data_IF_505140914628
#
_entry.id   IF_505140914628
#
_cell.length_a   1.000
_cell.length_b   1.000
_cell.length_c   1.000
_cell.angle_alpha   90.00
_cell.angle_beta   90.00
_cell.angle_gamma   90.00
#
_symmetry.space_group_name_H-M   'P 1'
#
loop_
_entity.id
_entity.type
_entity.pdbx_description
1 polymer ?
#
# COMPACT_ATOMS: atom_id res chain seq x y z
N UNK A 1 27.50 8.60 -20.86
CA UNK A 1 27.75 9.37 -19.71
C UNK A 1 26.83 10.22 -19.14
N UNK A 2 25.69 9.77 -18.69
CA UNK A 2 24.61 10.41 -18.27
C UNK A 2 24.94 11.39 -17.12
N UNK A 3 24.81 12.40 -17.03
CA UNK A 3 25.47 13.37 -15.90
C UNK A 3 24.07 13.28 -15.18
N UNK A 4 24.26 12.61 -14.02
CA UNK A 4 22.69 12.80 -12.86
C UNK A 4 22.83 14.48 -12.96
N UNK A 5 21.82 15.09 -13.41
CA UNK A 5 20.54 16.31 -13.20
C UNK A 5 21.12 16.01 -11.37
N UNK A 6 21.15 16.98 -10.86
CA UNK A 6 21.13 17.71 -9.07
C UNK A 6 19.48 17.69 -9.46
N UNK A 7 19.27 16.72 -8.48
CA UNK A 7 17.81 16.60 -8.63
C UNK A 7 17.69 17.46 -7.09
N UNK A 8 16.71 18.05 -7.76
CA UNK A 8 16.15 19.32 -6.43
C UNK A 8 15.51 18.33 -5.82
N UNK A 9 15.57 18.18 -4.51
CA UNK A 9 15.00 17.99 -3.15
C UNK A 9 14.49 18.82 -2.28
N UNK A 10 12.96 18.53 -1.55
CA UNK A 10 12.58 19.17 -0.55
C UNK A 10 12.56 18.54 0.73
N UNK A 11 13.12 19.31 1.75
CA UNK A 11 13.42 18.68 2.99
C UNK A 11 11.32 18.49 3.94
N UNK A 12 11.43 17.09 3.96
CA UNK A 12 9.85 17.16 5.22
C UNK A 12 10.13 16.49 6.24
N UNK A 13 10.42 16.58 7.62
CA UNK A 13 10.78 16.08 8.50
C UNK A 13 12.09 15.89 8.45
N UNK A 14 12.36 14.77 8.42
CA UNK A 14 13.84 13.68 8.68
C UNK A 14 13.90 12.63 7.13
N UNK A 15 13.20 13.17 6.22
CA UNK A 15 12.98 12.62 4.69
C UNK A 15 12.92 14.10 3.83
N UNK A 16 13.62 13.58 2.82
CA UNK A 16 14.13 14.22 1.57
C UNK A 16 12.84 13.47 0.43
N UNK A 17 11.94 14.43 -0.18
CA UNK A 17 10.76 14.38 -1.26
C UNK A 17 11.22 15.01 -2.72
N UNK A 18 11.53 13.63 -3.47
CA UNK A 18 12.39 14.06 -4.57
C UNK A 18 11.40 13.67 -5.81
N UNK A 19 11.56 13.91 -7.07
CA UNK A 19 10.67 13.09 -8.39
C UNK A 19 10.73 11.57 -8.57
N UNK A 20 9.99 11.05 -8.48
CA UNK A 20 10.60 9.69 -8.85
C UNK A 20 11.29 9.70 -10.36
N UNK A 21 12.89 8.78 -10.62
CA UNK A 21 13.00 8.83 -11.46
C UNK A 21 12.46 8.14 -12.86
N UNK A 22 11.38 7.43 -12.55
CA UNK A 22 10.72 6.31 -13.33
C UNK A 22 9.23 6.27 -12.97
N UNK A 23 8.52 7.89 -13.28
CA UNK A 23 7.06 8.05 -12.84
C UNK A 23 6.14 6.67 -13.47
N UNK A 24 5.76 6.42 -12.72
CA UNK A 24 4.28 5.34 -13.14
C UNK A 24 2.90 6.46 -12.97
N UNK A 25 2.85 7.07 -12.34
CA UNK A 25 1.76 8.27 -11.79
C UNK A 25 2.24 9.90 -12.54
N UNK A 26 1.41 10.38 -12.85
CA UNK A 26 1.51 12.02 -13.53
C UNK A 26 2.14 12.57 -12.29
N UNK A 27 1.69 12.75 -11.04
CA UNK A 27 2.70 12.89 -10.28
C UNK A 27 3.03 12.26 -9.20
N UNK A 28 4.69 11.18 -9.06
CA UNK A 28 4.89 10.10 -8.42
C UNK A 28 6.25 11.30 -7.78
N UNK A 29 6.24 10.53 -6.73
CA UNK A 29 7.37 11.55 -5.87
C UNK A 29 8.17 9.88 -5.08
N UNK A 30 9.35 10.15 -4.64
CA UNK A 30 9.85 9.44 -4.00
C UNK A 30 10.19 10.07 -2.24
N UNK A 31 10.19 9.35 -1.56
CA UNK A 31 10.28 10.62 -0.48
C UNK A 31 11.20 9.15 0.47
N UNK A 32 12.79 9.43 0.71
CA UNK A 32 13.70 8.99 1.20
C UNK A 32 14.29 9.41 2.27
N UNK A 33 14.22 8.74 3.50
CA UNK A 33 14.73 9.07 5.00
C UNK A 33 16.15 8.97 4.79
N UNK A 34 16.42 10.56 5.61
CA UNK A 34 18.02 10.93 5.56
C UNK A 34 18.84 9.50 5.91
N UNK A 35 18.45 9.01 7.09
CA UNK A 35 19.16 8.54 7.62
C UNK A 35 19.52 6.60 7.25
N UNK A 36 20.37 6.29 6.26
CA UNK A 36 20.38 5.23 6.05
C UNK A 36 19.74 3.72 6.93
N UNK A 37 18.58 3.31 6.82
CA UNK A 37 18.00 2.62 7.66
C UNK A 37 17.36 1.37 6.63
N UNK A 38 17.57 0.26 7.13
CA UNK A 38 16.37 -0.86 6.37
C UNK A 38 14.79 -0.27 5.79
N UNK A 39 14.49 -0.83 4.84
CA UNK A 39 13.12 -0.92 4.42
C UNK A 39 12.40 -1.33 5.44
N UNK A 40 11.56 -0.58 6.38
CA UNK A 40 10.46 -1.32 7.22
C UNK A 40 9.36 -0.28 7.43
N UNK A 41 8.66 -0.31 8.08
CA UNK A 41 7.27 0.24 8.63
C UNK A 41 6.82 0.18 9.51
N UNK A 42 7.49 -0.43 10.63
CA UNK A 42 7.63 -0.90 12.02
C UNK A 42 8.28 0.84 12.74
N UNK A 43 7.35 1.01 13.25
CA UNK A 43 7.82 2.56 14.15
C UNK A 43 7.98 3.67 12.82
N UNK A 44 7.62 3.51 11.51
CA UNK A 44 7.49 4.99 10.43
C UNK A 44 6.20 4.75 10.42
N UNK A 45 4.80 4.67 10.70
CA UNK A 45 3.71 4.27 10.06
C UNK A 45 3.34 5.59 10.14
N UNK A 46 3.80 6.39 11.80
CA UNK A 46 3.11 7.37 12.55
C UNK A 46 3.79 8.66 11.23
N UNK A 47 5.33 8.16 11.04
CA UNK A 47 5.78 9.06 9.59
C UNK A 47 5.08 9.41 8.85
N UNK A 48 4.48 8.05 8.23
CA UNK A 48 3.51 7.64 6.85
C UNK A 48 2.49 8.60 7.44
N UNK A 49 1.59 8.81 8.21
CA UNK A 49 0.23 9.49 8.66
C UNK A 49 0.59 10.99 8.62
N UNK A 50 1.87 11.42 9.37
CA UNK A 50 2.55 12.73 8.60
C UNK A 50 2.78 13.39 7.44
N UNK A 51 3.15 12.39 6.41
CA UNK A 51 3.50 12.45 5.74
C UNK A 51 2.08 12.45 5.04
N UNK A 52 1.04 11.72 4.93
CA UNK A 52 -0.95 11.66 4.41
C UNK A 52 -1.05 13.58 4.90
N UNK A 53 -0.83 13.78 5.79
CA UNK A 53 -1.50 15.16 6.49
C UNK A 53 -0.65 16.16 5.79
N UNK A 54 1.17 16.38 5.88
CA UNK A 54 1.76 17.61 5.14
C UNK A 54 1.37 18.02 3.17
N UNK A 55 1.10 16.18 2.90
CA UNK A 55 0.99 15.98 1.78
C UNK A 55 -0.55 15.62 1.16
N UNK A 56 -1.41 16.64 1.87
CA UNK A 56 -2.76 15.96 1.81
C UNK A 56 -3.66 15.51 0.33
N UNK A 57 -2.48 16.24 -0.67
CA UNK A 57 -3.20 15.88 -2.58
C UNK A 57 -2.49 15.12 -3.03
N UNK A 58 -1.85 14.01 -2.08
CA UNK A 58 -1.29 12.89 -2.34
C UNK A 58 -1.43 11.80 -1.69
N UNK A 59 -1.90 10.19 -2.31
CA UNK A 59 -1.61 9.29 -1.36
C UNK A 59 -0.11 8.70 -1.08
N UNK A 60 0.11 8.57 0.02
CA UNK A 60 1.07 7.95 0.99
C UNK A 60 1.62 6.15 0.63
N UNK A 61 2.70 5.77 0.03
CA UNK A 61 2.90 4.07 -0.39
C UNK A 61 3.85 3.99 0.33
N UNK A 62 3.98 2.53 0.47
CA UNK A 62 4.87 2.02 1.13
C UNK A 62 4.50 0.62 0.26
N UNK A 63 5.79 0.19 0.05
CA UNK A 63 6.10 -1.20 -0.39
C UNK A 63 7.21 -2.41 0.90
N UNK A 64 7.11 -3.01 0.91
CA UNK A 64 7.58 -3.77 2.06
C UNK A 64 8.91 -4.56 1.51
N UNK A 65 10.01 -4.98 1.73
CA UNK A 65 11.12 -5.22 1.27
C UNK A 65 11.58 -6.70 0.38
N UNK A 66 10.59 -7.27 0.51
CA UNK A 66 10.09 -8.27 -0.69
C UNK A 66 8.28 -8.30 -1.03
N UNK A 67 8.24 -6.75 -1.43
CA UNK A 67 6.81 -6.75 -2.02
C UNK A 67 7.13 -5.31 -2.53
N UNK A 68 8.14 -5.22 -3.46
CA UNK A 68 7.90 -4.23 -4.54
C UNK A 68 8.84 -3.08 -4.43
N UNK A 69 9.98 -2.87 -2.90
CA UNK A 69 10.59 -2.45 -2.55
C UNK A 69 12.11 -2.06 -4.21
N UNK A 70 12.39 -0.69 -4.14
CA UNK A 70 13.71 -0.87 -4.74
C UNK A 70 14.35 -0.73 -4.47
N UNK A 71 14.48 -0.49 -3.34
CA UNK A 71 16.17 -0.08 -2.57
C UNK A 71 15.82 -0.58 -0.66
N UNK A 72 15.47 -2.10 -0.97
CA UNK A 72 15.29 -2.48 0.55
C UNK A 72 16.27 -2.14 1.57
N UNK A 73 17.19 -1.87 1.53
CA UNK A 73 18.15 -1.46 2.56
C UNK A 73 18.51 0.23 2.63
N UNK A 74 17.26 0.72 2.09
CA UNK A 74 17.47 2.16 2.59
C UNK A 74 15.78 2.65 2.70
N UNK A 75 14.75 3.14 3.55
CA UNK A 75 13.69 3.16 3.80
C UNK A 75 13.42 4.71 3.08
N UNK A 76 12.48 4.30 2.78
CA UNK A 76 11.36 4.68 1.87
C UNK A 76 10.17 4.89 1.00
N UNK A 77 9.31 6.17 1.44
CA UNK A 77 7.78 5.82 0.97
C UNK A 77 8.15 6.52 -0.79
N UNK A 78 7.22 6.40 -1.15
CA UNK A 78 6.57 6.59 -2.46
C UNK A 78 5.20 7.92 -2.47
N UNK A 79 4.72 8.75 -3.55
CA UNK A 79 3.83 9.23 -3.29
C UNK A 79 3.25 9.56 -4.64
N UNK A 80 2.13 9.42 -4.59
CA UNK A 80 1.04 9.28 -5.89
C UNK A 80 0.19 10.38 -5.82
N UNK A 81 -0.40 11.50 -6.89
CA UNK A 81 -1.41 12.43 -7.04
C UNK A 81 -2.56 11.64 -6.82
N UNK A 82 -3.76 12.14 -5.94
CA UNK A 82 -4.84 11.52 -5.63
C UNK A 82 -5.69 11.70 -6.86
N UNK A 83 -5.67 12.32 -7.98
CA UNK A 83 -6.20 12.58 -9.02
C UNK A 83 -6.11 11.28 -9.71
N UNK A 84 -5.03 10.25 -9.37
CA UNK A 84 -5.13 9.13 -10.45
C UNK A 84 -5.98 7.83 -10.07
N UNK A 85 -6.97 8.10 -9.17
CA UNK A 85 -7.78 7.20 -9.19
C UNK A 85 -7.28 5.66 -8.90
N UNK A 86 -6.44 5.67 -8.05
CA UNK A 86 -5.39 5.04 -6.78
C UNK A 86 -6.22 4.59 -6.04
N UNK A 87 -6.97 5.22 -5.32
CA UNK A 87 -7.70 4.95 -4.01
C UNK A 87 -8.75 4.40 -4.10
N UNK A 88 -9.58 4.46 -5.34
CA UNK A 88 -10.91 3.39 -5.55
C UNK A 88 -10.78 2.99 -6.84
N UNK A 89 -9.89 1.42 -6.73
CA UNK A 89 -10.07 0.71 -8.16
C UNK A 89 -10.82 -0.22 -8.44
N UNK A 90 -11.28 -0.62 -7.00
CA UNK A 90 -12.23 -1.50 -6.50
C UNK A 90 -13.37 -1.30 -6.26
N UNK A 91 -13.80 -0.16 -6.20
CA UNK A 91 -15.55 0.33 -5.69
C UNK A 91 -15.43 0.08 -4.08
N UNK A 92 -14.34 0.12 -3.42
CA UNK A 92 -14.52 0.09 -2.03
C UNK A 92 -15.51 0.81 -1.50
N UNK A 93 -16.88 -0.38 -1.25
CA UNK A 93 -17.85 0.07 -0.13
C UNK A 93 -17.06 -0.06 1.00
N UNK A 94 -16.61 0.53 1.96
CA UNK A 94 -16.07 0.33 3.06
C UNK A 94 -17.59 -0.32 4.16
N UNK A 95 -17.70 -1.31 4.12
CA UNK A 95 -18.20 -2.39 4.86
C UNK A 95 -18.31 -1.45 6.38
N UNK A 96 -18.68 -0.68 6.79
CA UNK A 96 -18.83 0.07 8.02
C UNK A 96 -19.68 -0.33 9.44
N UNK A 97 -19.53 -1.78 9.39
CA UNK A 97 -20.76 -2.76 10.45
C UNK A 97 -19.64 -3.55 11.29
N UNK A 98 -18.52 -3.19 11.50
CA UNK A 98 -17.76 -3.80 12.53
C UNK A 98 -16.62 -2.60 13.46
N UNK A 99 -17.27 -2.81 14.31
CA UNK A 99 -16.95 -1.69 16.01
C UNK A 99 -16.86 -0.88 15.56
N UNK A 100 -17.75 -0.10 16.30
CA UNK A 100 -18.33 1.20 16.53
C UNK A 100 -17.66 1.58 18.33
N UNK A 101 -16.08 1.95 18.00
CA UNK A 101 -15.51 2.61 18.86
C UNK A 101 -15.79 4.18 17.92
N UNK A 102 -16.03 4.90 18.82
CA UNK A 102 -16.22 6.38 18.63
C UNK A 102 -14.87 6.95 17.67
N UNK A 103 -14.06 6.41 17.63
CA UNK A 103 -12.46 6.90 17.20
C UNK A 103 -11.91 6.10 15.88
N UNK A 104 -12.20 4.82 15.43
CA UNK A 104 -11.49 3.90 14.65
C UNK A 104 -12.54 3.18 13.91
N UNK A 105 -12.68 2.73 12.52
CA UNK A 105 -13.60 2.09 11.69
C UNK A 105 -12.26 1.19 11.46
N UNK A 106 -12.78 -0.03 11.52
CA UNK A 106 -12.04 -1.13 10.56
C UNK A 106 -12.88 -1.87 9.81
N UNK A 107 -12.64 -1.86 8.39
CA UNK A 107 -12.95 -2.52 7.45
C UNK A 107 -12.24 -3.61 6.70
N UNK A 108 -13.23 -4.73 6.67
CA UNK A 108 -12.39 -5.82 5.64
C UNK A 108 -12.61 -5.77 4.13
N UNK A 109 -11.97 -5.60 3.46
CA UNK A 109 -12.15 -5.08 1.78
C UNK A 109 -11.88 -6.66 1.45
N UNK A 110 -13.29 -7.40 0.78
CA UNK A 110 -13.31 -8.29 0.10
C UNK A 110 -13.96 -7.93 -1.54
N UNK A 111 -12.61 -7.84 -2.31
CA UNK A 111 -12.83 -7.40 -3.65
C UNK A 111 -12.64 -8.71 -4.42
N UNK A 112 -12.76 -9.57 -4.00
CA UNK A 112 -12.23 -10.76 -5.16
C UNK A 112 -11.09 -11.72 -5.13
N UNK A 113 -10.13 -9.80 -5.61
CA UNK A 113 -9.23 -10.24 -6.15
C UNK A 113 -7.86 -9.89 -5.51
N UNK A 114 -7.31 -8.63 -4.01
CA UNK A 114 -6.47 -8.88 -3.23
C UNK A 114 -7.27 -9.16 -1.95
N UNK A 115 -6.81 -9.70 -0.76
CA UNK A 115 -6.92 -9.47 0.21
C UNK A 115 -5.89 -8.86 0.81
N UNK A 116 -7.05 -7.29 1.76
CA UNK A 116 -6.41 -6.22 2.38
C UNK A 116 -7.38 -6.10 3.67
N UNK A 117 -6.92 -5.06 4.15
CA UNK A 117 -7.14 -4.55 5.54
C UNK A 117 -7.65 -3.30 5.37
N UNK A 118 -8.76 -2.81 5.63
CA UNK A 118 -8.81 -0.59 5.37
C UNK A 118 -8.90 -0.32 7.20
N UNK A 119 -8.20 0.60 7.60
CA UNK A 119 -8.38 1.53 8.34
C UNK A 119 -8.86 2.55 8.36
N UNK A 120 -9.39 3.47 9.42
CA UNK A 120 -9.57 4.52 8.67
C UNK A 120 -10.00 5.19 10.53
N UNK A 121 -9.90 6.58 10.83
CA UNK A 121 -9.62 7.44 12.35
C UNK A 121 -9.76 8.95 12.23
N UNK A 122 -10.64 9.50 12.13
CA UNK A 122 -10.41 11.14 12.37
C UNK A 122 -9.64 10.96 14.10
N UNK A 123 -8.98 10.47 14.75
CA UNK A 123 -7.77 10.27 15.79
C UNK A 123 -6.51 9.74 15.65
N UNK A 124 -6.09 10.60 15.26
CA UNK A 124 -4.23 10.03 14.66
C UNK A 124 -3.89 8.77 15.42
N UNK A 125 -3.70 9.19 17.04
CA UNK A 125 -3.52 8.04 17.90
C UNK A 125 -4.33 6.30 17.77
N UNK A 126 -5.65 6.94 17.48
CA UNK A 126 -6.40 5.21 17.48
C UNK A 126 -6.17 4.71 16.22
N UNK A 127 -5.88 5.45 14.92
CA UNK A 127 -5.46 4.96 14.19
C UNK A 127 -3.47 4.07 13.88
N UNK A 128 -2.76 4.47 14.58
CA UNK A 128 -1.81 4.24 15.17
C UNK A 128 -1.75 3.19 15.80
N UNK A 129 -2.52 3.14 17.26
CA UNK A 129 -2.64 1.66 18.06
C UNK A 129 -3.50 0.71 17.11
N UNK A 130 -3.99 1.28 15.78
CA UNK A 130 -4.63 -0.05 15.58
C UNK A 130 -3.80 -0.85 14.35
N UNK A 131 -3.22 0.34 13.88
CA UNK A 131 -2.22 -0.19 12.66
C UNK A 131 -1.05 -1.05 13.80
N UNK A 132 -0.71 -0.44 14.17
CA UNK A 132 0.20 -1.72 15.41
C UNK A 132 -0.47 -2.63 15.82
N UNK A 133 -1.30 -2.82 16.21
CA UNK A 133 -1.90 -3.95 16.61
C UNK A 133 -2.11 -5.25 16.03
N UNK A 134 -2.72 -4.65 14.30
CA UNK A 134 -2.45 -5.23 12.95
C UNK A 134 -1.65 -6.05 12.85
N UNK A 135 -0.43 -4.80 12.91
CA UNK A 135 1.20 -5.26 12.26
C UNK A 135 1.92 -6.43 13.26
N UNK A 136 1.66 -6.44 14.58
CA UNK A 136 2.46 -7.35 15.41
C UNK A 136 1.47 -8.93 15.23
N UNK A 137 -0.14 -8.76 14.63
CA UNK A 137 -0.70 -10.40 14.44
C UNK A 137 -0.14 -10.56 12.93
N UNK A 138 0.34 -9.59 12.30
CA UNK A 138 0.81 -10.44 10.70
C UNK A 138 1.73 -10.58 10.95
N UNK A 139 3.02 -9.78 12.01
CA UNK A 139 4.31 -10.47 12.08
C UNK A 139 4.35 -11.84 12.47
N UNK A 140 3.35 -12.15 13.62
CA UNK A 140 3.24 -13.52 13.70
C UNK A 140 3.20 -14.61 12.55
N UNK A 141 2.62 -13.80 11.85
CA UNK A 141 2.32 -15.59 11.07
C UNK A 141 3.59 -15.63 10.06
N UNK A 142 4.55 -14.57 10.02
CA UNK A 142 5.79 -14.39 8.88
C UNK A 142 6.57 -14.80 10.15
N UNK A 143 6.71 -15.08 11.56
CA UNK A 143 7.77 -15.58 11.94
C UNK A 143 9.27 -14.19 12.37
N UNK A 144 9.00 -13.09 12.11
CA UNK A 144 9.63 -12.27 13.09
C UNK A 144 10.56 -11.43 11.79
N UNK A 145 9.88 -11.69 10.81
CA UNK A 145 10.68 -10.70 9.68
C UNK A 145 10.03 -9.97 8.82
N UNK A 146 10.21 -8.82 8.69
CA UNK A 146 9.46 -7.82 8.04
C UNK A 146 8.05 -8.38 7.61
N UNK A 147 6.48 -7.97 7.69
CA UNK A 147 5.36 -9.14 6.93
C UNK A 147 5.57 -8.22 5.25
N UNK A 148 5.28 -9.53 4.32
CA UNK A 148 4.90 -9.19 3.49
C UNK A 148 3.69 -8.63 3.00
N UNK A 149 4.32 -7.02 2.93
CA UNK A 149 2.63 -6.27 3.19
C UNK A 149 2.65 -4.73 2.12
N UNK A 150 2.19 -4.13 1.20
CA UNK A 150 1.81 -2.97 0.78
C UNK A 150 1.20 -2.40 1.11
N UNK A 151 1.16 -1.18 2.04
CA UNK A 151 0.57 -0.12 2.64
C UNK A 151 0.57 1.46 1.48
N UNK A 152 -0.91 1.72 1.57
CA UNK A 152 -1.14 3.13 1.48
C UNK A 152 -2.18 4.22 2.31
N UNK A 153 -1.75 4.92 2.56
CA UNK A 153 -2.38 6.06 3.51
C UNK A 153 -2.84 7.37 2.76
N UNK A 154 -3.73 8.22 3.07
CA UNK A 154 -3.63 9.30 2.78
C UNK A 154 -4.62 9.77 3.91
N UNK A 155 -4.43 11.16 4.05
CA UNK A 155 -5.57 12.27 4.79
C UNK A 155 -6.50 13.22 3.77
N UNK A 156 -7.91 13.20 4.50
CA UNK A 156 -9.03 14.04 4.00
C UNK A 156 -10.44 13.87 4.17
N UNK A 157 -10.75 14.40 3.65
CA UNK A 157 -12.67 14.24 4.00
C UNK A 157 -12.97 13.13 3.30
N UNK A 158 -13.93 12.37 4.45
CA UNK A 158 -14.44 11.32 3.53
C UNK A 158 -16.22 11.56 4.52
N UNK A 159 -16.75 11.06 3.69
CA UNK A 159 -18.08 11.31 3.82
C UNK A 159 -18.57 9.65 4.68
N UNK A 160 -18.92 10.21 5.71
CA UNK A 160 -19.22 9.10 6.79
C UNK A 160 -21.26 9.09 6.47
N UNK A 161 -21.21 7.69 6.35
CA UNK A 161 -22.62 7.49 6.18
C UNK A 161 -23.06 6.91 6.96
N UNK A 162 -23.10 8.07 8.52
CA UNK A 162 -24.27 7.94 9.26
C UNK A 162 -24.95 8.42 8.92
N UNK A 163 -26.38 8.58 9.66
CA UNK A 163 -27.67 9.13 9.26
C UNK A 163 -27.51 10.51 9.08
N UNK A 164 -27.18 11.33 7.58
CA UNK A 164 -26.94 12.78 7.53
C UNK A 164 -25.93 12.98 6.97
N UNK A 165 -24.56 12.22 6.14
CA UNK A 165 -23.78 12.36 5.15
C UNK A 165 -22.70 13.74 5.44
N UNK A 166 -22.31 13.46 6.72
CA UNK A 166 -21.60 14.46 7.51
C UNK A 166 -19.79 14.25 6.94
N UNK A 167 -19.47 15.52 6.22
CA UNK A 167 -18.15 15.01 5.86
C UNK A 167 -17.32 15.07 7.48
N UNK A 168 -16.36 14.46 7.31
CA UNK A 168 -15.33 14.24 8.27
C UNK A 168 -13.67 14.33 7.96
N UNK A 169 -12.75 14.81 7.94
CA UNK A 169 -11.28 14.54 8.21
C UNK A 169 -10.55 14.02 8.70
N UNK A 170 -10.05 13.01 8.15
CA UNK A 170 -9.68 11.40 8.88
C UNK A 170 -8.31 11.20 8.12
N UNK A 171 -7.52 10.15 8.65
CA UNK A 171 -6.68 9.27 8.35
C UNK A 171 -7.18 7.86 7.64
N UNK A 172 -6.85 7.85 6.80
CA UNK A 172 -7.28 6.23 6.25
C UNK A 172 -5.85 5.57 5.82
N UNK A 173 -6.15 4.19 6.07
CA UNK A 173 -5.24 3.65 4.91
C UNK A 173 -6.11 2.50 5.05
N UNK A 174 -4.50 1.08 3.75
CA UNK A 174 -5.16 0.16 3.73
C UNK A 174 -3.81 -0.74 3.24
N UNK A 175 -3.79 -2.20 4.09
CA UNK A 175 -2.63 -2.72 4.07
C UNK A 175 -3.52 -3.71 3.17
N UNK A 176 -2.72 -3.67 1.98
CA UNK A 176 -2.46 -5.07 1.22
C UNK A 176 -1.69 -6.24 1.99
N UNK A 177 -1.96 -7.45 2.20
CA UNK A 177 -1.65 -8.60 2.48
C UNK A 177 -0.55 -9.41 1.55
N UNK A 178 0.36 -9.98 1.76
CA UNK A 178 0.83 -10.62 0.43
C UNK A 178 1.27 -12.03 1.17
N UNK A 179 1.15 -13.03 0.51
CA UNK A 179 1.98 -14.56 0.49
C UNK A 179 2.92 -14.84 0.16
N UNK A 180 3.35 -14.27 -0.88
CA UNK A 180 4.72 -13.87 -1.63
C UNK A 180 4.92 -12.91 -2.25
N UNK A 181 6.33 -12.74 -2.83
CA UNK A 181 7.09 -11.45 -3.32
C UNK A 181 6.78 -11.67 -4.57
N UNK A 182 6.90 -12.82 -5.52
CA UNK A 182 6.63 -12.66 -6.97
C UNK A 182 5.44 -13.90 -7.38
N UNK A 183 4.44 -13.33 -8.82
CA UNK A 183 3.74 -14.51 -9.09
C UNK A 183 5.00 -15.46 -9.72
N UNK A 184 4.27 -17.03 -10.15
CA UNK A 184 5.25 -18.08 -11.32
C UNK A 184 5.88 -17.31 -12.05
N UNK A 185 4.81 -16.54 -12.65
CA UNK A 185 4.80 -16.35 -14.11
C UNK A 185 6.27 -15.15 -14.66
N UNK A 186 6.04 -14.49 -13.16
CA UNK A 186 7.61 -13.69 -13.64
C UNK A 186 8.72 -14.57 -13.50
N UNK A 187 9.02 -15.98 -13.10
CA UNK A 187 10.33 -16.77 -12.94
C UNK A 187 10.03 -17.41 -14.42
N UNK A 188 8.91 -17.94 -15.15
CA UNK A 188 9.23 -18.45 -16.08
C UNK A 188 9.20 -17.96 -17.33
N UNK A 189 9.77 -19.06 -17.97
CA UNK A 189 10.74 -18.33 -19.68
C UNK A 189 9.22 -18.44 -20.79
N UNK A 190 9.93 -17.87 -22.22
CA UNK A 190 9.20 -18.05 -22.96
C UNK A 190 7.28 -17.59 -23.01
N UNK A 191 6.63 -18.28 -23.79
CA UNK A 191 5.25 -17.14 -23.66
C UNK A 191 5.01 -17.64 -22.86
N UNK A 192 5.39 -18.63 -21.48
CA UNK A 192 4.74 -18.18 -20.23
C UNK A 192 5.55 -17.65 -19.11
N UNK A 193 6.26 -16.87 -19.43
CA UNK A 193 7.47 -16.02 -18.97
C UNK A 193 6.33 -14.50 -19.31
N UNK A 194 6.12 -13.76 -17.94
CA UNK A 194 5.73 -12.50 -17.91
C UNK A 194 6.68 -11.47 -16.70
N UNK A 195 7.13 -10.05 -17.20
CA UNK A 195 8.19 -9.57 -16.24
C UNK A 195 7.02 -9.21 -15.34
N UNK A 196 6.28 -9.45 -14.39
CA UNK A 196 5.64 -8.42 -13.44
C UNK A 196 6.05 -8.85 -11.71
N UNK A 197 6.34 -7.75 -11.43
CA UNK A 197 6.66 -7.99 -9.65
C UNK A 197 5.81 -6.77 -9.24
N UNK A 198 4.61 -7.51 -8.75
CA UNK A 198 3.45 -6.90 -8.00
C UNK A 198 4.14 -5.86 -6.90
N UNK A 199 3.91 -4.83 -7.01
CA UNK A 199 4.35 -3.62 -5.68
C UNK A 199 2.82 -2.84 -5.55
N UNK A 200 2.81 -1.26 -4.51
CA UNK A 200 1.91 -1.16 -4.13
C UNK A 200 1.06 -0.43 -5.68
N UNK A 201 1.76 -0.24 -6.70
CA UNK A 201 0.83 0.41 -7.75
C UNK A 201 0.52 -0.62 -8.15
N UNK A 202 0.61 -2.49 -8.75
CA UNK A 202 -0.44 -3.49 -8.89
C UNK A 202 -1.13 -3.94 -8.18
N UNK A 203 -0.88 -3.48 -6.58
CA UNK A 203 -2.08 -4.24 -5.58
C UNK A 203 -2.67 -2.93 -5.56
N UNK A 204 -2.77 -1.82 -6.58
CA UNK A 204 -4.06 -0.33 -6.54
C UNK A 204 -4.60 -0.96 -7.88
N UNK A 205 -4.24 -1.67 -8.80
CA UNK A 205 -4.83 -1.70 -10.20
C UNK A 205 -4.07 -1.41 -11.42
N UNK A 206 -3.24 -0.45 -11.04
CA UNK A 206 -1.90 -0.20 -11.97
C UNK A 206 -0.71 -1.00 -12.39
N UNK A 207 -0.89 -1.95 -13.75
CA UNK A 207 -0.17 -2.55 -14.15
C UNK A 207 0.86 -2.09 -15.22
N UNK A 208 2.22 -1.30 -14.80
CA UNK A 208 3.00 -0.74 -15.91
C UNK A 208 3.71 -2.39 -16.58
N UNK A 209 3.62 -2.18 -17.91
CA UNK A 209 4.01 -2.82 -18.39
C UNK A 209 5.40 -2.46 -19.11
N UNK A 210 6.83 -3.26 -18.88
CA UNK A 210 8.20 -2.60 -19.40
C UNK A 210 8.43 -3.14 -20.62
N UNK A 211 7.76 -4.43 -21.28
CA UNK A 211 8.34 -5.29 -22.32
C UNK A 211 6.92 -5.50 -23.08
N UNK A 212 7.34 -4.85 -24.21
CA UNK A 212 6.30 -4.65 -25.42
C UNK A 212 5.52 -6.58 -25.71
N UNK A 213 6.40 -7.05 -25.45
CA UNK A 213 6.08 -8.65 -25.44
C UNK A 213 4.97 -8.90 -24.66
N UNK A 214 4.97 -8.17 -23.31
CA UNK A 214 4.32 -8.48 -22.13
C UNK A 214 2.74 -8.11 -22.52
N UNK A 215 2.54 -7.24 -23.74
CA UNK A 215 1.07 -6.69 -23.61
C UNK A 215 0.00 -7.36 -24.38
N UNK A 216 0.13 -8.07 -24.72
CA UNK A 216 -0.64 -9.55 -25.65
C UNK A 216 -1.02 -10.39 -24.13
N UNK A 217 -0.22 -10.28 -23.14
CA UNK A 217 -0.30 -11.55 -21.92
C UNK A 217 -0.97 -10.75 -21.12
N UNK A 218 -1.20 -10.07 -20.84
CA UNK A 218 -1.96 -9.38 -20.28
C UNK A 218 -3.07 -9.45 -19.91
N UNK A 219 -4.00 -9.70 -19.84
CA UNK A 219 -5.23 -10.18 -19.58
C UNK A 219 -6.08 -10.19 -18.01
N UNK A 220 -7.56 -9.63 -18.18
CA UNK A 220 -8.00 -9.72 -16.41
C UNK A 220 -7.85 -11.35 -15.93
N UNK A 221 -7.75 -12.46 -16.80
CA UNK A 221 -7.90 -13.71 -15.82
C UNK A 221 -6.37 -14.18 -15.68
N UNK A 222 -5.35 -13.13 -16.46
CA UNK A 222 -4.24 -13.14 -15.98
C UNK A 222 -3.53 -12.35 -14.76
N UNK A 223 -4.06 -11.14 -14.62
CA UNK A 223 -4.02 -10.35 -13.53
C UNK A 223 -4.92 -10.93 -12.37
N UNK A 224 -6.04 -11.82 -12.30
CA UNK A 224 -6.53 -12.29 -11.05
C UNK A 224 -5.97 -13.53 -10.86
N UNK A 225 -5.44 -14.30 -11.78
CA UNK A 225 -4.37 -15.21 -11.52
C UNK A 225 -2.99 -14.63 -10.46
N UNK A 226 -2.76 -13.33 -11.05
CA UNK A 226 -1.45 -12.77 -10.47
C UNK A 226 -1.47 -12.67 -8.97
N UNK A 227 -2.87 -11.79 -8.53
CA UNK A 227 -3.56 -11.36 -7.38
C UNK A 227 -3.37 -13.25 -6.49
N UNK A 228 -4.17 -13.99 -6.85
CA UNK A 228 -4.64 -14.92 -5.99
C UNK A 228 -3.63 -15.39 -5.64
N UNK A 229 -2.35 -15.61 -6.48
CA UNK A 229 -0.91 -15.95 -6.20
C UNK A 229 0.05 -14.98 -5.09
N UNK A 230 -0.15 -14.13 -5.25
CA UNK A 230 0.84 -13.12 -4.44
C UNK A 230 -0.39 -12.32 -3.23
N UNK A 231 -1.52 -12.49 -2.91
CA UNK A 231 -2.29 -12.52 -1.56
C UNK A 231 -1.93 -13.25 -0.75
N UNK A 232 -2.64 -13.19 0.70
CA UNK A 232 -2.91 -14.24 1.53
C UNK A 232 -4.56 -14.75 1.07
N UNK A 233 -4.41 -16.02 1.50
CA UNK A 233 -6.00 -16.42 1.08
C UNK A 233 -7.01 -16.19 2.51
N UNK A 234 -8.10 -16.40 1.67
CA UNK A 234 -9.50 -15.87 2.60
C UNK A 234 -9.34 -16.98 3.83
N UNK A 235 -9.23 -18.00 4.53
CA UNK A 235 -8.57 -18.47 5.77
C UNK A 235 -7.52 -18.02 6.01
N UNK A 236 -6.52 -17.77 5.43
CA UNK A 236 -5.48 -17.15 6.38
C UNK A 236 -5.87 -15.57 7.10
N UNK A 237 -6.54 -15.42 6.02
CA UNK A 237 -6.85 -13.83 6.69
C UNK A 237 -8.02 -14.34 8.17
N UNK A 238 -9.01 -15.34 8.03
CA UNK A 238 -10.15 -15.42 8.78
C UNK A 238 -9.22 -15.67 10.07
N UNK A 239 -8.25 -16.63 9.84
CA UNK A 239 -7.06 -17.07 11.21
C UNK A 239 -6.39 -15.63 11.66
N UNK A 240 -6.19 -14.58 11.28
CA UNK A 240 -5.72 -13.24 11.38
C UNK A 240 -6.72 -12.99 12.41
N UNK A 241 -8.03 -12.47 12.12
CA UNK A 241 -9.30 -11.69 12.47
C UNK A 241 -10.29 -12.65 13.02
N UNK A 242 -10.12 -13.94 13.58
CA UNK A 242 -11.00 -14.86 14.24
C UNK A 242 -10.30 -14.66 15.50
N UNK A 243 -8.61 -14.41 16.17
CA UNK A 243 -8.14 -14.09 16.93
C UNK A 243 -8.39 -13.03 17.92
N UNK A 244 -9.31 -12.42 17.30
CA UNK A 244 -9.73 -11.08 18.12
C UNK A 244 -11.23 -11.25 19.04
N UNK A 245 -11.65 -12.60 19.26
CA UNK A 245 -12.93 -12.97 20.13
C UNK A 245 -12.63 -13.11 21.54
#
# INVERSE_FOLDING_TARGET
VYKRQEQTSLSLGHYEVCLNPYPIFRRHLTIIEEEHTPQTIKNRFEDMLFLAENMNEFLILYNGPECGASAPDHMHFQAAGKEEKIANPFGMTFISDMLSSEDSVHSHLENGFTTSIGISSPNRRGIIEMFEYLYDKIVSIYHDKEPLINVIAWYGLETVNRTGGDEIKQWNCIIFLRSKHRPECYYAQGKKGLLISPAIAEMCGVFPIVREEDLDKITAKKITQIYKEVSLSQEQLKALTDQTS
#
